data_IF_482555076795
#
_entry.id   IF_482555076795
#
_cell.length_a   1.000
_cell.length_b   1.000
_cell.length_c   1.000
_cell.angle_alpha   90.00
_cell.angle_beta   90.00
_cell.angle_gamma   90.00
#
_symmetry.space_group_name_H-M   'P 1'
#
loop_
_entity.id
_entity.type
_entity.pdbx_description
1 polymer ?
#
# COMPACT_ATOMS: atom_id res chain seq x y z
N UNK A 1 16.80 12.47 -25.78
CA UNK A 1 16.85 11.92 -24.48
C UNK A 1 16.29 10.55 -24.30
N UNK A 2 17.11 9.76 -24.66
CA UNK A 2 16.99 7.98 -24.29
C UNK A 2 16.22 7.87 -23.11
N UNK A 3 14.50 7.22 -23.74
CA UNK A 3 13.66 6.82 -22.66
C UNK A 3 13.94 5.72 -21.87
N UNK A 4 13.68 5.31 -20.04
CA UNK A 4 14.47 4.63 -19.38
C UNK A 4 13.46 3.35 -19.44
N UNK A 5 13.89 2.30 -19.89
CA UNK A 5 12.57 1.49 -19.50
C UNK A 5 13.10 0.52 -17.95
N UNK A 6 13.93 0.91 -17.26
CA UNK A 6 14.03 0.86 -15.96
C UNK A 6 13.35 1.18 -15.20
N UNK A 7 12.11 2.05 -15.51
CA UNK A 7 11.09 3.02 -14.64
C UNK A 7 10.55 1.93 -14.34
N UNK A 8 10.10 0.72 -15.36
CA UNK A 8 8.68 -0.13 -15.36
C UNK A 8 9.39 -1.59 -14.80
N UNK A 9 8.27 -1.44 -13.70
CA UNK A 9 8.40 -2.82 -12.33
C UNK A 9 7.25 -3.73 -12.64
N UNK A 10 7.26 -3.95 -11.93
CA UNK A 10 6.35 -5.57 -11.66
C UNK A 10 5.01 -4.73 -11.82
N UNK A 11 4.95 -3.50 -10.73
CA UNK A 11 3.42 -3.29 -10.80
C UNK A 11 3.02 -2.18 -10.71
N UNK A 12 3.97 -1.00 -10.90
CA UNK A 12 4.17 0.25 -11.08
C UNK A 12 5.34 0.84 -11.99
N UNK A 13 5.33 2.13 -12.75
CA UNK A 13 6.27 2.86 -13.04
C UNK A 13 7.18 3.97 -12.01
N UNK A 14 8.54 3.57 -11.26
CA UNK A 14 8.83 4.33 -10.92
C UNK A 14 10.65 4.56 -10.90
N UNK A 15 11.19 5.66 -10.89
CA UNK A 15 12.37 6.22 -11.22
C UNK A 15 12.74 7.42 -10.78
N UNK A 16 13.76 7.83 -10.87
CA UNK A 16 14.31 8.70 -10.52
C UNK A 16 14.08 10.39 -11.42
N UNK A 17 13.46 11.53 -11.08
CA UNK A 17 13.40 12.16 -12.20
C UNK A 17 14.57 13.64 -12.48
N UNK A 18 14.91 13.66 -13.09
CA UNK A 18 14.15 13.44 -14.55
C UNK A 18 14.80 12.41 -15.98
N UNK A 19 15.62 11.46 -14.97
CA UNK A 19 16.98 10.99 -15.55
C UNK A 19 16.28 9.30 -16.48
N UNK A 20 14.97 9.29 -15.43
CA UNK A 20 14.19 7.54 -15.80
C UNK A 20 12.72 8.11 -15.99
N UNK A 21 12.30 8.87 -15.25
CA UNK A 21 11.11 9.47 -15.35
C UNK A 21 10.60 10.71 -15.57
N UNK A 22 10.16 11.52 -16.72
CA UNK A 22 10.28 12.68 -17.22
C UNK A 22 8.66 13.03 -17.58
N UNK A 23 8.58 14.20 -18.35
CA UNK A 23 7.55 14.58 -18.95
C UNK A 23 7.23 13.96 -19.81
N UNK A 24 7.82 13.69 -20.86
CA UNK A 24 7.99 13.18 -22.00
C UNK A 24 7.27 11.54 -22.06
N UNK A 25 7.97 10.94 -20.74
CA UNK A 25 7.80 9.19 -20.72
C UNK A 25 6.25 9.57 -20.21
N UNK A 26 5.69 10.46 -19.47
CA UNK A 26 4.47 10.71 -18.60
C UNK A 26 3.67 10.92 -20.01
N UNK A 27 3.69 11.32 -20.82
CA UNK A 27 2.63 11.45 -22.48
C UNK A 27 2.57 10.74 -23.34
N UNK A 28 3.79 9.96 -23.25
CA UNK A 28 3.58 8.76 -23.61
C UNK A 28 2.75 8.18 -23.44
N UNK A 29 3.23 7.19 -21.72
CA UNK A 29 2.66 6.31 -21.08
C UNK A 29 1.10 6.90 -21.14
N UNK A 30 0.46 8.10 -21.25
CA UNK A 30 -0.82 8.42 -21.10
C UNK A 30 -1.17 8.33 -22.89
N UNK A 31 -0.71 8.27 -23.88
CA UNK A 31 -1.27 7.85 -25.03
C UNK A 31 -1.14 6.39 -25.23
N UNK A 32 -0.28 5.47 -24.79
CA UNK A 32 -0.31 4.23 -25.07
C UNK A 32 -1.35 3.67 -24.03
N UNK A 33 -1.52 4.46 -23.25
CA UNK A 33 -3.00 4.03 -22.41
C UNK A 33 -4.39 3.82 -23.09
N UNK A 34 -4.29 5.11 -23.25
CA UNK A 34 -5.87 5.33 -23.98
C UNK A 34 -5.74 4.53 -25.37
N UNK A 35 -4.64 4.27 -26.12
CA UNK A 35 -4.81 3.50 -27.47
C UNK A 35 -5.16 2.06 -26.89
N UNK A 36 -4.13 1.65 -26.08
CA UNK A 36 -3.92 0.27 -25.37
C UNK A 36 -5.36 -0.31 -24.85
N UNK A 37 -5.97 0.45 -24.60
CA UNK A 37 -7.33 0.44 -23.41
C UNK A 37 -8.72 0.67 -24.38
N UNK A 38 -8.22 1.27 -25.44
CA UNK A 38 -9.37 2.26 -25.93
C UNK A 38 -10.23 3.14 -25.10
N UNK A 39 -9.47 3.44 -24.59
CA UNK A 39 -10.30 4.35 -23.02
C UNK A 39 -10.30 6.12 -23.58
N UNK A 40 -11.79 6.30 -23.49
CA UNK A 40 -12.75 7.46 -24.05
C UNK A 40 -12.27 8.21 -22.69
N UNK A 41 -12.50 7.75 -21.14
CA UNK A 41 -12.44 8.17 -19.86
C UNK A 41 -11.17 8.12 -19.02
N UNK A 42 -10.59 8.99 -18.77
CA UNK A 42 -9.63 8.43 -17.77
C UNK A 42 -9.52 9.44 -16.26
N UNK A 43 -9.61 9.30 -14.94
CA UNK A 43 -8.98 9.73 -13.77
C UNK A 43 -7.40 10.20 -13.67
N UNK A 44 -7.09 11.44 -13.58
CA UNK A 44 -5.87 11.54 -13.49
C UNK A 44 -5.59 12.39 -12.01
N UNK A 45 -4.64 12.03 -11.45
CA UNK A 45 -4.35 12.64 -10.03
C UNK A 45 -2.82 12.84 -9.58
N UNK A 46 -2.36 13.22 -8.66
CA UNK A 46 -0.60 13.35 -8.63
C UNK A 46 -0.70 13.27 -6.83
N UNK A 47 0.25 13.16 -6.16
CA UNK A 47 0.72 13.13 -4.53
C UNK A 47 1.32 14.65 -5.13
N UNK A 48 1.76 14.53 -3.29
CA UNK A 48 2.43 15.88 -2.99
C UNK A 48 3.92 16.03 -3.83
N UNK A 49 4.17 15.48 -4.56
CA UNK A 49 5.91 15.61 -4.50
C UNK A 49 5.81 16.37 -6.11
N UNK A 50 7.50 17.32 -6.17
CA UNK A 50 7.10 18.81 -6.33
C UNK A 50 7.02 18.70 -8.10
N UNK A 51 7.81 17.09 -8.42
CA UNK A 51 7.37 17.06 -9.94
C UNK A 51 5.84 16.37 -10.41
N UNK A 52 5.05 16.00 -9.41
CA UNK A 52 3.54 15.70 -9.67
C UNK A 52 2.86 16.28 -10.27
N UNK A 53 2.47 17.80 -10.39
CA UNK A 53 1.83 18.26 -11.24
C UNK A 53 2.25 18.55 -13.18
N UNK A 54 3.57 18.49 -13.21
CA UNK A 54 4.05 18.52 -14.53
C UNK A 54 3.95 17.67 -15.14
N UNK A 55 4.49 15.42 -14.26
CA UNK A 55 4.23 14.52 -15.28
C UNK A 55 2.43 14.30 -15.19
N UNK A 56 1.91 14.78 -14.21
CA UNK A 56 0.22 14.36 -14.22
C UNK A 56 -0.45 15.49 -15.55
N UNK A 57 0.32 16.64 -15.61
CA UNK A 57 -0.20 17.51 -16.97
C UNK A 57 -0.02 16.65 -18.25
N UNK A 58 1.26 16.01 -18.32
CA UNK A 58 1.97 15.95 -19.49
C UNK A 58 1.00 14.21 -19.55
N UNK A 59 0.48 13.60 -18.61
CA UNK A 59 -0.24 12.33 -18.58
C UNK A 59 -1.29 12.80 -19.34
N UNK A 60 -1.98 13.44 -18.55
CA UNK A 60 -3.45 14.18 -19.19
C UNK A 60 -3.21 14.46 -20.41
N UNK A 61 -2.58 15.01 -20.89
CA UNK A 61 -1.97 15.63 -22.31
C UNK A 61 -1.82 14.52 -23.75
N UNK A 62 -1.12 13.63 -22.72
CA UNK A 62 -1.44 12.34 -23.65
C UNK A 62 -2.44 11.27 -24.01
N UNK A 63 -3.27 11.39 -22.94
CA UNK A 63 -4.55 10.74 -22.96
C UNK A 63 -5.26 11.85 -23.63
N UNK A 64 -5.21 13.12 -23.50
CA UNK A 64 -6.50 13.89 -25.10
C UNK A 64 -5.98 13.92 -26.09
N UNK A 65 -4.71 14.00 -26.48
CA UNK A 65 -4.27 13.79 -28.03
C UNK A 65 -4.59 12.08 -28.42
N UNK A 66 -4.75 11.23 -27.64
CA UNK A 66 -5.50 9.67 -27.60
C UNK A 66 -6.53 9.96 -27.91
N UNK A 67 -7.91 10.58 -28.05
CA UNK A 67 -9.03 11.40 -27.50
C UNK A 67 -9.47 11.09 -26.24
N UNK A 68 -8.89 10.72 -25.30
CA UNK A 68 -9.92 10.39 -24.26
C UNK A 68 -10.19 11.72 -22.88
N UNK A 69 -11.02 11.54 -22.32
CA UNK A 69 -11.75 12.39 -21.90
C UNK A 69 -11.04 12.79 -20.42
N UNK A 70 -10.31 13.84 -19.69
CA UNK A 70 -9.61 13.52 -18.61
C UNK A 70 -10.25 13.80 -17.53
N UNK A 71 -10.49 13.68 -16.37
CA UNK A 71 -11.07 13.70 -15.10
C UNK A 71 -9.55 14.13 -14.28
N UNK A 72 -9.50 15.29 -14.05
CA UNK A 72 -8.60 15.69 -13.30
C UNK A 72 -8.80 16.01 -11.53
N UNK A 73 -8.44 15.27 -10.98
CA UNK A 73 -8.66 15.07 -9.27
C UNK A 73 -7.73 15.98 -8.82
N UNK A 74 -6.79 16.25 -9.23
CA UNK A 74 -5.49 17.21 -8.37
C UNK A 74 -4.63 16.35 -7.77
N UNK A 75 -4.44 17.18 -6.70
CA UNK A 75 -3.19 16.51 -5.34
C UNK A 75 -4.22 15.96 -5.07
N UNK A 76 -3.73 14.47 -4.67
CA UNK A 76 -4.67 13.06 -3.69
C UNK A 76 -3.99 12.18 -3.29
N UNK A 77 -4.56 11.23 -3.19
CA UNK A 77 -3.78 10.18 -2.77
C UNK A 77 -3.95 9.01 -3.58
N UNK A 78 -3.00 8.22 -3.44
CA UNK A 78 -3.35 6.30 -4.50
C UNK A 78 -4.82 6.14 -4.39
N UNK A 79 -5.17 5.51 -3.01
CA UNK A 79 -6.63 5.55 -3.36
C UNK A 79 -7.76 6.23 -4.05
N UNK A 80 -7.48 7.39 -3.85
CA UNK A 80 -8.66 8.75 -4.65
C UNK A 80 -8.64 8.19 -5.86
N UNK A 81 -7.22 7.65 -6.53
CA UNK A 81 -7.81 7.81 -8.07
C UNK A 81 -8.12 6.42 -8.23
N UNK A 82 -8.62 5.52 -7.33
CA UNK A 82 -9.03 4.06 -7.31
C UNK A 82 -10.60 4.82 -7.04
N UNK A 83 -10.92 4.81 -5.62
CA UNK A 83 -12.06 5.74 -5.94
C UNK A 83 -13.23 6.28 -6.74
N UNK A 84 -11.94 7.14 -7.57
CA UNK A 84 -12.58 8.03 -8.63
C UNK A 84 -13.03 7.42 -9.84
N UNK A 85 -11.77 6.16 -10.51
CA UNK A 85 -12.22 5.55 -11.40
C UNK A 85 -12.89 4.76 -11.17
N UNK A 86 -13.18 3.88 -10.00
CA UNK A 86 -14.50 3.22 -9.98
C UNK A 86 -15.90 4.31 -9.97
N UNK A 87 -16.39 4.98 -8.85
CA UNK A 87 -17.17 5.92 -8.87
C UNK A 87 -17.98 6.72 -10.23
N UNK A 88 -16.89 7.24 -11.14
CA UNK A 88 -17.53 8.00 -11.80
C UNK A 88 -17.55 7.23 -13.34
N UNK A 89 -16.91 5.54 -12.79
CA UNK A 89 -17.26 4.33 -14.19
C UNK A 89 -16.47 4.74 -14.85
N UNK A 90 -15.15 5.42 -15.05
CA UNK A 90 -14.04 5.67 -16.27
C UNK A 90 -13.56 4.22 -16.57
N UNK A 91 -12.79 4.15 -17.49
CA UNK A 91 -11.70 2.86 -18.44
C UNK A 91 -10.81 2.80 -17.79
N UNK A 92 -10.28 3.71 -16.81
CA UNK A 92 -9.32 4.01 -15.96
C UNK A 92 -8.87 5.28 -15.27
N UNK A 93 -7.59 4.99 -14.57
CA UNK A 93 -7.25 6.58 -13.66
C UNK A 93 -5.33 5.83 -13.70
N UNK A 94 -5.12 6.69 -13.65
CA UNK A 94 -3.60 7.14 -13.66
C UNK A 94 -3.07 7.84 -12.10
N UNK A 95 -2.62 7.28 -11.54
CA UNK A 95 -1.99 8.32 -9.87
C UNK A 95 -0.46 8.35 -10.36
N UNK A 96 0.20 9.45 -10.91
CA UNK A 96 1.32 10.17 -10.34
C UNK A 96 1.79 9.81 -9.11
N UNK A 97 2.68 9.49 -8.65
CA UNK A 97 3.28 8.92 -7.06
C UNK A 97 4.40 8.20 -7.60
N UNK A 98 5.18 8.13 -6.12
CA UNK A 98 6.11 6.81 -5.94
C UNK A 98 6.45 6.83 -4.30
N UNK A 99 5.31 7.14 -3.93
CA UNK A 99 4.53 6.25 -2.90
C UNK A 99 5.93 7.28 -1.41
N UNK A 100 6.59 5.95 -0.95
CA UNK A 100 7.62 6.01 -0.01
C UNK A 100 9.00 5.88 -0.67
N UNK A 101 9.44 6.42 -1.82
CA UNK A 101 10.65 6.45 -2.21
C UNK A 101 11.26 7.75 -2.04
N UNK A 102 12.43 7.78 -1.97
CA UNK A 102 13.00 9.75 -1.83
C UNK A 102 12.94 10.63 -2.73
N UNK A 103 12.53 11.56 -2.63
CA UNK A 103 12.01 12.67 -2.84
C UNK A 103 12.57 13.23 -4.30
N UNK A 104 13.98 12.59 -4.37
CA UNK A 104 14.11 12.46 -6.18
C UNK A 104 13.24 11.75 -6.87
N UNK A 105 12.72 10.68 -6.48
CA UNK A 105 11.73 9.90 -6.97
C UNK A 105 10.52 10.50 -7.03
N UNK A 106 9.60 9.83 -8.80
CA UNK A 106 8.34 9.80 -9.02
C UNK A 106 8.31 8.42 -9.52
N UNK A 107 7.16 8.49 -10.60
CA UNK A 107 6.46 7.49 -11.02
C UNK A 107 4.88 7.30 -11.18
N UNK A 108 4.57 6.48 -11.83
CA UNK A 108 2.76 6.09 -12.56
C UNK A 108 2.49 4.97 -11.59
N UNK A 109 1.09 5.28 -10.55
CA UNK A 109 0.06 3.81 -10.66
C UNK A 109 -0.59 3.48 -11.78
N UNK A 110 -1.33 2.56 -12.63
CA UNK A 110 -2.27 2.65 -13.81
C UNK A 110 -3.61 1.76 -13.37
N UNK A 111 -4.42 1.92 -13.19
CA UNK A 111 -5.48 1.15 -13.10
C UNK A 111 -6.47 1.12 -14.29
N UNK A 112 -7.27 -0.16 -14.73
CA UNK A 112 -8.53 -0.18 -16.17
C UNK A 112 -9.58 0.33 -15.08
N UNK A 113 -10.83 0.36 -15.89
CA UNK A 113 -11.86 0.23 -16.03
C UNK A 113 -11.90 -0.74 -14.36
N UNK A 114 -12.85 -0.38 -13.58
CA UNK A 114 -13.46 -0.84 -11.96
C UNK A 114 -12.47 -1.00 -11.28
N UNK A 115 -11.25 0.64 -11.18
CA UNK A 115 -9.91 0.11 -10.81
C UNK A 115 -9.17 -0.85 -10.99
N UNK A 116 -8.96 -1.50 -11.86
CA UNK A 116 -8.00 -2.72 -11.81
C UNK A 116 -7.22 -2.46 -11.76
N UNK A 117 -5.57 -3.05 -11.02
CA UNK A 117 -4.53 -2.72 -11.73
C UNK A 117 -3.78 -2.92 -13.31
N UNK A 118 -3.02 -2.42 -13.71
CA UNK A 118 -1.94 -2.47 -15.01
C UNK A 118 -0.77 -2.76 -13.92
N UNK A 119 -0.51 -4.09 -14.53
CA UNK A 119 0.56 -4.82 -13.56
C UNK A 119 1.47 -5.52 -15.03
N UNK A 120 2.54 -6.12 -14.53
CA UNK A 120 3.61 -6.63 -15.32
C UNK A 120 2.75 -7.90 -16.67
N UNK A 121 1.88 -8.18 -15.35
CA UNK A 121 1.07 -9.69 -16.43
C UNK A 121 -0.54 -9.12 -17.25
N UNK A 122 -0.30 -7.66 -16.92
CA UNK A 122 -1.55 -7.24 -17.61
C UNK A 122 -1.73 -5.74 -18.38
N UNK A 123 -0.35 -6.11 -18.85
CA UNK A 123 -0.55 -4.73 -19.67
C UNK A 123 1.02 -3.67 -19.54
N UNK A 124 1.85 -3.59 -18.65
CA UNK A 124 2.56 -2.73 -18.12
C UNK A 124 3.85 -2.62 -18.48
N UNK A 125 4.16 -4.26 -19.11
CA UNK A 125 5.24 -4.00 -19.84
C UNK A 125 4.87 -3.58 -21.24
N UNK A 126 3.83 -3.98 -22.03
CA UNK A 126 3.74 -3.70 -23.16
C UNK A 126 3.71 -2.05 -23.33
N UNK A 127 3.18 -1.44 -22.08
CA UNK A 127 3.12 0.30 -22.50
C UNK A 127 4.47 0.32 -22.35
N UNK A 128 5.20 -0.19 -21.41
CA UNK A 128 6.82 0.05 -21.04
C UNK A 128 7.69 0.36 -23.06
N UNK A 129 7.42 -0.66 -23.74
CA UNK A 129 7.62 -1.20 -24.74
C UNK A 129 7.61 -0.41 -25.70
N UNK A 130 6.00 0.27 -25.88
CA UNK A 130 5.53 0.97 -27.21
C UNK A 130 5.99 2.44 -26.36
N UNK A 131 6.28 2.96 -24.96
CA UNK A 131 6.55 4.44 -24.44
C UNK A 131 7.71 4.60 -24.65
N UNK A 132 8.76 3.83 -24.64
CA UNK A 132 9.95 3.69 -24.84
C UNK A 132 10.72 3.46 -26.11
N UNK A 133 9.88 3.03 -26.88
CA UNK A 133 10.07 2.94 -28.46
C UNK A 133 10.97 3.66 -29.43
N UNK A 134 12.40 3.93 -29.51
CA UNK A 134 12.57 4.94 -30.48
C UNK A 134 12.05 5.52 -31.65
N UNK A 135 12.91 6.44 -31.81
CA UNK A 135 11.89 7.36 -33.02
C UNK A 135 11.51 8.78 -32.29
N UNK A 136 10.47 8.96 -33.72
CA UNK A 136 9.37 10.29 -32.98
C UNK A 136 8.65 9.94 -32.40
N UNK A 137 7.96 10.63 -31.76
CA UNK A 137 6.57 10.11 -31.08
C UNK A 137 5.92 11.66 -31.22
N UNK A 138 4.81 11.91 -32.06
CA UNK A 138 4.22 12.77 -32.50
C UNK A 138 3.29 13.65 -31.09
N UNK A 139 3.29 14.56 -30.83
CA UNK A 139 2.63 15.55 -29.84
C UNK A 139 1.36 16.06 -30.29
N UNK A 140 0.52 15.30 -31.09
CA UNK A 140 -0.53 15.44 -31.87
C UNK A 140 -1.55 14.31 -31.66
N UNK A 141 -2.97 15.08 -31.57
CA UNK A 141 -4.09 14.59 -31.66
C UNK A 141 -4.12 12.85 -32.46
N UNK A 142 -4.48 12.57 -32.52
CA UNK A 142 -4.68 10.75 -33.24
C UNK A 142 -5.03 10.96 -34.28
N UNK A 143 -5.21 10.67 -35.64
CA UNK A 143 -5.69 10.97 -36.76
C UNK A 143 -7.04 10.01 -36.89
N UNK A 144 -8.31 10.76 -36.92
CA UNK A 144 -9.26 10.30 -37.03
C UNK A 144 -10.29 10.66 -35.61
N UNK A 145 -9.66 10.87 -34.42
CA UNK A 145 -10.09 11.62 -33.21
C UNK A 145 -10.12 12.60 -33.06
N UNK A 146 -10.89 13.13 -32.28
CA UNK A 146 -11.21 14.56 -31.34
C UNK A 146 -10.07 14.68 -30.16
N UNK A 147 -9.60 15.94 -29.95
CA UNK A 147 -8.69 16.04 -28.67
C UNK A 147 -9.96 15.74 -27.25
N UNK A 148 -9.40 15.04 -26.69
CA UNK A 148 -10.21 15.01 -25.49
C UNK A 148 -10.77 15.77 -24.22
N UNK A 149 -11.19 16.40 -23.57
CA UNK A 149 -11.52 17.58 -22.99
C UNK A 149 -10.50 16.96 -21.63
N UNK A 150 -10.67 18.04 -20.60
CA UNK A 150 -9.89 18.28 -19.25
C UNK A 150 -11.10 18.53 -18.74
N UNK A 151 -10.82 17.96 -17.22
CA UNK A 151 -12.05 18.50 -16.62
C UNK A 151 -11.40 18.57 -15.19
N UNK A 152 -11.62 19.61 -14.75
CA UNK A 152 -11.58 19.14 -12.92
C UNK A 152 -12.14 18.66 -12.32
N UNK A 153 -12.33 18.05 -11.36
CA UNK A 153 -13.55 16.93 -10.67
C UNK A 153 -13.40 17.22 -9.06
N UNK A 154 -13.80 17.99 -8.43
CA UNK A 154 -14.10 17.59 -7.19
C UNK A 154 -14.17 16.15 -6.50
N UNK A 155 -13.44 15.30 -6.13
CA UNK A 155 -14.02 14.14 -5.31
C UNK A 155 -13.83 13.87 -4.12
N UNK A 156 -13.38 14.82 -3.48
CA UNK A 156 -13.54 14.77 -1.79
C UNK A 156 -14.99 14.68 -0.93
N UNK A 157 -16.00 15.32 -1.34
CA UNK A 157 -17.00 14.92 -0.66
C UNK A 157 -17.79 13.81 -0.94
N UNK A 158 -17.43 12.94 -2.42
CA UNK A 158 -18.08 11.63 -2.66
C UNK A 158 -17.00 10.79 -1.61
N UNK A 159 -16.42 10.90 -1.49
CA UNK A 159 -15.03 9.93 -1.44
C UNK A 159 -15.03 10.19 0.11
N UNK A 160 -15.18 10.93 1.17
CA UNK A 160 -15.45 11.33 2.69
C UNK A 160 -17.06 10.71 2.37
N UNK A 161 -17.80 10.83 2.27
CA UNK A 161 -18.95 10.05 2.03
C UNK A 161 -18.94 8.01 2.58
N UNK A 162 -17.95 8.24 1.43
CA UNK A 162 -18.23 6.45 1.09
C UNK A 162 -17.30 5.87 1.94
N UNK A 163 -16.13 6.86 2.70
CA UNK A 163 -15.09 6.10 4.09
C UNK A 163 -15.81 6.19 5.03
N UNK A 164 -17.02 7.29 5.38
CA UNK A 164 -17.95 7.04 6.40
C UNK A 164 -18.77 6.21 6.68
N UNK A 165 -19.37 5.27 5.17
CA UNK A 165 -20.28 4.64 4.87
C UNK A 165 -19.62 2.76 5.62
N UNK A 166 -18.33 2.83 6.00
CA UNK A 166 -17.93 1.50 6.42
C UNK A 166 -17.84 1.39 7.56
N UNK A 167 -18.37 2.56 8.56
CA UNK A 167 -18.46 2.43 10.21
C UNK A 167 -19.88 3.49 10.67
N UNK A 168 -19.88 2.98 11.52
CA UNK A 168 -21.48 3.35 11.80
C UNK A 168 -20.99 4.31 13.26
N UNK A 169 -20.88 5.65 12.88
CA UNK A 169 -20.54 7.04 13.86
C UNK A 169 -21.45 6.76 15.12
N UNK A 170 -22.39 6.56 15.50
CA UNK A 170 -22.95 6.44 16.19
C UNK A 170 -22.47 5.36 17.32
N UNK A 171 -21.36 4.62 16.88
CA UNK A 171 -21.20 3.82 17.83
C UNK A 171 -19.76 3.89 18.28
N UNK A 172 -19.36 5.39 17.68
CA UNK A 172 -17.82 6.13 18.29
C UNK A 172 -18.35 6.62 19.46
N UNK A 173 -17.22 6.99 20.16
CA UNK A 173 -17.01 7.67 21.55
C UNK A 173 -15.44 8.37 21.10
N UNK A 174 -15.66 9.56 22.23
CA UNK A 174 -14.25 10.37 22.32
C UNK A 174 -13.25 9.63 22.51
N UNK A 175 -11.97 9.53 21.18
CA UNK A 175 -11.18 8.96 21.51
C UNK A 175 -10.07 10.19 21.16
N UNK A 176 -8.78 10.30 21.86
CA UNK A 176 -7.57 10.99 21.52
C UNK A 176 -6.71 10.31 20.70
N UNK A 177 -6.36 10.77 19.64
CA UNK A 177 -5.51 10.45 18.18
C UNK A 177 -4.68 11.09 18.11
N UNK A 178 -3.13 10.63 18.49
CA UNK A 178 -2.10 11.36 17.44
C UNK A 178 -2.26 10.92 15.98
N UNK A 179 -2.36 11.71 14.88
CA UNK A 179 -2.40 11.43 13.74
C UNK A 179 -0.66 12.27 12.89
N UNK A 180 -0.09 11.53 12.14
CA UNK A 180 1.46 11.71 11.60
C UNK A 180 0.97 11.34 9.98
N UNK A 181 0.50 12.48 9.15
CA UNK A 181 0.63 12.09 7.87
C UNK A 181 1.81 12.66 7.45
N UNK A 182 3.19 12.42 8.19
CA UNK A 182 4.47 12.51 7.63
C UNK A 182 4.53 13.62 6.23
N UNK A 183 3.89 14.91 6.17
CA UNK A 183 3.92 16.21 4.98
C UNK A 183 3.22 15.69 3.87
N UNK A 184 2.50 14.12 3.89
CA UNK A 184 2.52 13.88 2.84
C UNK A 184 1.41 13.48 2.85
N UNK A 185 -0.01 13.47 1.46
CA UNK A 185 -1.08 14.03 0.99
C UNK A 185 -2.28 13.39 2.08
N UNK A 186 -2.22 12.65 3.49
CA UNK A 186 -3.26 12.33 4.36
C UNK A 186 -4.13 13.60 4.85
N UNK A 187 -3.00 14.61 4.97
CA UNK A 187 -3.47 15.51 5.80
C UNK A 187 -4.82 16.62 5.76
N UNK A 188 -4.70 16.69 4.36
CA UNK A 188 -6.32 17.18 4.31
C UNK A 188 -7.42 16.66 4.03
N UNK A 189 -7.25 15.09 3.98
CA UNK A 189 -8.18 14.16 3.97
C UNK A 189 -8.79 13.91 5.25
N UNK A 190 -7.85 13.65 6.50
CA UNK A 190 -7.71 13.66 7.73
C UNK A 190 -8.62 15.01 8.29
N UNK A 191 -8.45 15.87 8.21
CA UNK A 191 -9.05 17.19 8.30
C UNK A 191 -10.53 16.98 7.81
N UNK A 192 -11.12 16.73 6.42
CA UNK A 192 -12.19 16.77 6.20
C UNK A 192 -13.36 15.67 7.07
N UNK A 193 -12.72 14.30 7.64
CA UNK A 193 -12.87 12.96 8.24
C UNK A 193 -13.10 13.75 9.42
N UNK A 194 -12.22 14.60 9.93
CA UNK A 194 -12.17 14.83 11.69
C UNK A 194 -13.73 15.80 11.98
N UNK A 195 -13.72 16.49 10.57
CA UNK A 195 -15.39 17.01 11.04
C UNK A 195 -16.71 16.29 11.08
N UNK A 196 -16.57 14.91 11.21
CA UNK A 196 -17.75 14.05 11.12
C UNK A 196 -17.57 12.60 12.77
N UNK A 197 -16.20 13.44 13.09
CA UNK A 197 -15.68 12.24 14.03
C UNK A 197 -16.06 12.83 15.82
N UNK A 198 -16.14 11.96 16.42
CA UNK A 198 -16.31 12.87 17.72
C UNK A 198 -14.47 12.27 18.18
N UNK A 199 -13.07 13.05 17.68
CA UNK A 199 -12.48 12.24 18.01
C UNK A 199 -11.78 13.79 18.15
N UNK A 200 -10.65 13.98 19.33
CA UNK A 200 -9.90 14.58 19.84
C UNK A 200 -8.60 14.05 18.81
N UNK A 201 -7.71 15.30 17.23
CA UNK A 201 -6.68 14.73 16.97
C UNK A 201 -5.46 15.72 17.29
N UNK A 202 -4.43 15.05 17.85
CA UNK A 202 -3.05 15.74 18.08
C UNK A 202 -2.60 15.73 16.73
N UNK A 203 -2.34 16.59 15.66
CA UNK A 203 -1.94 16.33 14.66
C UNK A 203 -0.13 17.22 14.36
N UNK A 204 0.40 15.72 13.62
CA UNK A 204 1.58 16.30 13.23
C UNK A 204 2.17 15.93 12.04
N UNK A 205 3.33 16.80 11.15
CA UNK A 205 3.33 16.96 10.17
C UNK A 205 2.25 17.27 9.54
N UNK A 206 1.11 17.89 9.82
CA UNK A 206 0.10 17.15 8.93
C UNK A 206 0.01 18.29 7.51
N UNK A 207 0.38 19.72 7.65
CA UNK A 207 0.79 19.77 6.02
C UNK A 207 1.15 19.20 4.95
N UNK A 208 0.87 19.16 3.77
CA UNK A 208 1.51 18.36 2.62
C UNK A 208 2.97 19.28 2.07
N UNK A 209 3.51 18.56 2.22
CA UNK A 209 5.16 19.23 1.92
C UNK A 209 6.13 18.47 0.98
N UNK A 210 6.21 18.48 -0.83
CA UNK A 210 6.74 17.87 -1.32
C UNK A 210 8.38 18.27 -1.07
N UNK A 211 8.91 18.97 -0.65
CA UNK A 211 10.25 18.32 -0.11
C UNK A 211 10.66 17.71 1.27
N UNK A 212 9.75 17.32 1.71
CA UNK A 212 9.97 16.37 2.79
C UNK A 212 10.90 16.56 4.01
N UNK A 213 10.21 17.91 4.47
CA UNK A 213 11.08 18.72 5.25
C UNK A 213 11.53 17.55 6.39
N UNK A 214 11.10 17.11 6.68
CA UNK A 214 10.69 15.75 7.94
C UNK A 214 11.53 14.03 7.28
N UNK A 215 11.76 14.04 6.17
CA UNK A 215 11.82 12.68 5.34
C UNK A 215 10.71 12.57 5.12
N UNK A 216 10.88 11.58 3.49
CA UNK A 216 9.71 11.40 2.94
C UNK A 216 9.33 9.68 4.16
N UNK A 217 7.58 10.32 4.52
CA UNK A 217 6.57 9.35 5.46
C UNK A 217 6.62 7.44 4.79
N UNK A 218 7.50 6.78 5.81
CA UNK A 218 7.47 5.68 5.79
C UNK A 218 7.85 4.77 7.19
N UNK A 219 6.64 4.50 8.22
CA UNK A 219 6.64 4.02 9.00
C UNK A 219 7.16 2.62 9.47
N UNK A 220 6.79 2.37 8.33
CA UNK A 220 7.91 0.77 8.21
C UNK A 220 9.83 1.00 8.45
N UNK A 221 9.74 1.61 8.11
CA UNK A 221 11.59 1.90 8.71
C UNK A 221 11.33 2.51 10.66
N UNK A 222 11.86 1.51 11.03
CA UNK A 222 11.71 1.64 12.74
C UNK A 222 12.59 2.79 12.99
N UNK A 223 13.32 4.02 12.38
CA UNK A 223 13.93 4.77 12.57
C UNK A 223 13.27 6.61 12.59
N UNK A 224 11.95 6.20 11.53
CA UNK A 224 10.63 7.13 11.34
C UNK A 224 9.58 6.57 12.75
N UNK A 225 9.73 5.50 13.62
CA UNK A 225 8.24 5.50 14.01
C UNK A 225 8.54 6.13 15.44
N UNK A 226 9.91 6.60 15.90
CA UNK A 226 10.19 7.47 17.56
C UNK A 226 8.77 8.98 17.37
N UNK A 227 8.68 9.95 16.07
CA UNK A 227 8.13 10.83 16.01
C UNK A 227 6.58 10.75 16.49
N UNK A 228 6.03 9.02 16.18
CA UNK A 228 4.77 9.44 16.64
C UNK A 228 4.37 8.47 17.65
N UNK A 229 5.25 7.79 18.25
CA UNK A 229 5.54 6.94 19.51
C UNK A 229 5.38 8.09 20.74
N UNK A 230 6.73 9.15 20.89
CA UNK A 230 6.96 9.60 21.23
C UNK A 230 5.51 10.54 21.91
N UNK A 231 5.02 11.37 20.84
CA UNK A 231 3.67 12.07 20.92
C UNK A 231 2.66 11.39 21.26
N UNK A 232 2.44 9.88 21.15
CA UNK A 232 1.14 9.45 22.05
C UNK A 232 1.32 9.22 23.11
N UNK A 233 2.71 9.16 24.20
CA UNK A 233 2.90 8.84 25.05
C UNK A 233 2.76 10.49 25.65
N UNK A 234 3.15 11.21 25.54
CA UNK A 234 3.54 12.53 25.75
C UNK A 234 1.82 13.34 25.88
N UNK A 235 0.96 13.05 24.76
CA UNK A 235 -0.02 13.36 24.84
C UNK A 235 -1.03 12.42 25.88
N UNK A 236 -0.62 11.42 26.60
CA UNK A 236 -1.29 10.56 26.47
C UNK A 236 -2.71 10.05 25.50
N UNK A 237 -2.13 9.78 24.31
CA UNK A 237 -3.49 9.77 23.55
C UNK A 237 -4.10 8.23 23.66
N UNK A 238 -4.94 7.73 23.04
CA UNK A 238 -5.97 6.35 23.18
C UNK A 238 -4.92 5.44 21.43
N UNK A 239 -4.55 6.08 20.56
CA UNK A 239 -3.57 5.51 19.80
C UNK A 239 -2.74 6.56 19.17
N UNK A 240 -1.73 6.19 18.24
CA UNK A 240 -1.61 6.92 17.45
C UNK A 240 -1.36 6.47 16.08
N UNK A 241 -1.70 7.03 14.69
CA UNK A 241 -1.93 6.77 13.02
C UNK A 241 -1.04 7.46 12.50
N UNK A 242 -0.03 6.58 11.59
CA UNK A 242 0.32 7.11 10.88
C UNK A 242 0.50 6.92 9.56
N UNK A 243 0.58 7.44 8.31
CA UNK A 243 0.96 7.27 6.69
C UNK A 243 1.97 7.41 5.72
N UNK A 244 2.28 6.19 4.69
CA UNK A 244 3.37 6.99 3.78
C UNK A 244 2.84 8.29 2.93
N UNK A 245 3.65 8.25 1.97
CA UNK A 245 3.39 9.68 1.61
C UNK A 245 2.33 9.91 0.45
N UNK A 246 1.57 8.68 -0.15
CA UNK A 246 0.14 8.91 -0.75
C UNK A 246 -0.91 8.00 -0.12
N UNK A 247 -0.83 7.78 0.98
CA UNK A 247 -1.54 6.99 1.56
C UNK A 247 -2.22 5.91 1.25
N UNK A 248 -1.72 5.21 0.53
CA UNK A 248 -2.40 3.85 0.75
C UNK A 248 -2.11 3.04 1.45
N UNK A 249 -1.25 3.68 2.88
CA UNK A 249 -1.10 1.89 4.14
C UNK A 249 -1.42 3.04 5.34
N UNK A 250 -1.84 1.96 6.14
CA UNK A 250 -1.89 3.03 7.24
C UNK A 250 -0.90 2.15 8.76
N UNK A 251 -0.58 3.05 9.56
CA UNK A 251 0.24 2.21 10.49
C UNK A 251 0.00 2.47 11.56
N UNK A 252 0.10 1.97 13.35
CA UNK A 252 -1.06 1.78 14.11
C UNK A 252 0.30 1.98 15.29
N UNK A 253 0.00 2.86 16.54
CA UNK A 253 0.89 2.50 17.28
C UNK A 253 -0.29 2.96 18.80
N UNK A 254 0.11 1.85 19.96
CA UNK A 254 -0.97 1.77 20.68
C UNK A 254 -0.46 2.66 21.82
N UNK A 255 -1.74 2.65 22.53
CA UNK A 255 -1.67 3.72 23.82
C UNK A 255 -0.58 3.95 25.15
N UNK A 256 0.42 3.16 24.51
CA UNK A 256 2.18 3.21 25.27
C UNK A 256 2.57 3.78 24.01
N UNK A 257 2.49 3.69 23.14
CA UNK A 257 3.47 4.30 22.05
C UNK A 257 4.08 2.82 21.42
N UNK A 258 3.74 1.45 21.50
CA UNK A 258 4.24 0.68 20.67
C UNK A 258 3.67 0.46 19.39
N UNK A 259 4.66 0.23 18.86
CA UNK A 259 4.29 -0.03 16.68
C UNK A 259 3.82 -1.29 16.91
N UNK A 260 2.61 -1.58 16.21
CA UNK A 260 1.80 -2.53 16.23
C UNK A 260 2.07 -2.79 14.58
N UNK A 261 2.42 -4.26 14.60
CA UNK A 261 3.10 -4.75 12.87
C UNK A 261 1.71 -4.82 12.37
N UNK A 262 1.55 -4.25 10.79
CA UNK A 262 0.63 -4.51 10.05
C UNK A 262 -0.09 -6.24 10.46
N UNK A 263 1.10 -6.75 10.12
CA UNK A 263 0.86 -8.21 10.54
C UNK A 263 -0.60 -8.68 11.94
N UNK A 264 -0.87 -7.94 12.71
CA UNK A 264 -1.76 -8.06 13.69
C UNK A 264 -3.00 -7.29 13.75
N UNK A 265 -3.03 -6.06 12.77
CA UNK A 265 -4.03 -5.51 12.43
C UNK A 265 -4.45 -5.98 11.29
N UNK A 266 -3.81 -6.95 10.59
CA UNK A 266 -4.46 -7.85 9.52
C UNK A 266 -5.28 -8.98 9.59
N UNK A 267 -5.27 -9.71 10.67
CA UNK A 267 -5.39 -10.29 11.86
C UNK A 267 -7.21 -9.69 12.42
N UNK A 268 -6.73 -8.64 13.12
CA UNK A 268 -7.68 -8.15 14.34
C UNK A 268 -8.98 -7.48 12.84
N UNK A 269 -8.96 -6.97 11.87
CA UNK A 269 -9.58 -6.47 10.57
C UNK A 269 -10.54 -7.86 10.37
N UNK A 270 -9.64 -8.85 10.27
CA UNK A 270 -9.87 -10.08 9.44
C UNK A 270 -11.33 -10.51 10.37
N UNK A 271 -11.08 -11.01 12.08
CA UNK A 271 -11.75 -11.30 13.47
C UNK A 271 -13.33 -10.30 12.32
N UNK A 272 -13.21 -8.71 12.71
CA UNK A 272 -14.15 -8.13 12.37
C UNK A 272 -15.32 -8.26 11.32
N UNK A 273 -14.44 -8.08 9.96
CA UNK A 273 -15.17 -8.73 9.61
C UNK A 273 -15.85 -9.87 8.91
N UNK A 274 -14.84 -10.87 9.55
CA UNK A 274 -15.83 -12.36 9.69
C UNK A 274 -16.70 -12.69 10.62
N UNK A 275 -16.91 -11.60 11.89
CA UNK A 275 -18.27 -11.65 12.39
C UNK A 275 -19.29 -10.59 11.82
N UNK A 276 -18.74 -9.73 10.89
CA UNK A 276 -20.24 -9.22 10.15
C UNK A 276 -20.63 -10.27 9.12
N UNK A 277 -19.70 -10.35 8.34
CA UNK A 277 -20.00 -11.72 7.19
C UNK A 277 -19.42 -13.05 7.46
N UNK A 278 -19.65 -13.98 8.08
CA UNK A 278 -19.52 -15.77 8.41
C UNK A 278 -19.28 -16.43 7.17
N UNK A 279 -18.55 -16.83 7.10
CA UNK A 279 -18.14 -17.93 5.94
C UNK A 279 -17.21 -17.22 5.27
N UNK A 280 -17.01 -16.11 4.88
CA UNK A 280 -16.23 -15.35 4.23
C UNK A 280 -14.76 -15.73 3.73
N UNK A 281 -14.46 -15.47 2.44
CA UNK A 281 -12.40 -15.36 2.08
C UNK A 281 -12.31 -13.99 2.48
N UNK A 282 -10.93 -14.20 3.38
CA UNK A 282 -10.01 -13.54 3.93
C UNK A 282 -8.57 -14.09 3.40
N UNK A 283 -7.97 -12.68 3.03
CA UNK A 283 -6.80 -12.60 2.22
C UNK A 283 -5.62 -12.18 2.97
N UNK A 284 -4.41 -12.97 2.86
CA UNK A 284 -3.14 -12.30 3.39
C UNK A 284 -2.08 -12.58 2.49
N UNK A 285 -0.94 -12.31 2.73
CA UNK A 285 0.21 -12.63 2.19
C UNK A 285 1.02 -13.85 3.05
N UNK A 286 2.34 -14.20 2.54
CA UNK A 286 2.99 -15.60 2.99
C UNK A 286 3.89 -14.96 3.93
N UNK A 287 4.22 -13.96 4.33
CA UNK A 287 5.40 -13.53 5.02
C UNK A 287 4.85 -13.98 6.38
N UNK A 288 3.97 -13.50 7.10
CA UNK A 288 3.51 -13.72 8.40
C UNK A 288 2.26 -13.93 8.18
N UNK A 289 1.72 -15.57 9.08
CA UNK A 289 0.49 -16.05 8.41
C UNK A 289 -0.08 -16.87 9.73
N UNK A 290 0.57 -17.26 10.73
CA UNK A 290 -0.19 -17.73 11.86
C UNK A 290 -1.11 -17.61 12.43
N UNK A 291 -0.90 -16.40 12.77
CA UNK A 291 -1.97 -15.66 13.83
C UNK A 291 -3.10 -15.18 12.65
N UNK A 292 -3.18 -14.91 11.90
CA UNK A 292 -4.29 -14.75 10.80
C UNK A 292 -4.87 -15.75 10.36
N UNK A 293 -4.30 -16.96 10.08
CA UNK A 293 -4.68 -18.03 9.95
C UNK A 293 -5.64 -18.85 10.63
N UNK A 294 -5.04 -18.48 12.09
CA UNK A 294 -6.08 -19.28 13.37
C UNK A 294 -7.00 -18.51 13.56
N UNK A 295 -7.01 -17.06 13.20
CA UNK A 295 -8.58 -16.34 13.82
C UNK A 295 -9.37 -16.59 12.48
N UNK A 296 -9.21 -16.68 11.01
CA UNK A 296 -9.99 -17.23 10.21
C UNK A 296 -10.79 -18.79 10.52
N UNK A 297 -10.02 -19.68 10.78
CA UNK A 297 -10.19 -20.69 11.43
C UNK A 297 -11.26 -20.76 12.60
N UNK A 298 -10.63 -20.20 13.62
CA UNK A 298 -11.42 -19.62 14.79
C UNK A 298 -13.04 -19.15 14.63
N UNK A 299 -13.12 -18.15 13.59
CA UNK A 299 -14.24 -17.25 13.30
C UNK A 299 -14.65 -18.17 11.54
N UNK A 300 -14.45 -19.08 11.33
CA UNK A 300 -14.95 -20.07 10.11
C UNK A 300 -14.72 -19.38 9.29
N UNK A 301 -14.12 -18.77 9.07
CA UNK A 301 -14.00 -17.92 7.49
C UNK A 301 -12.75 -18.93 6.43
N UNK A 302 -12.76 -18.73 5.26
CA UNK A 302 -12.06 -19.66 4.00
C UNK A 302 -10.65 -18.46 4.04
N UNK A 303 -9.13 -19.28 4.03
CA UNK A 303 -7.96 -18.79 4.40
C UNK A 303 -7.89 -18.40 2.96
N UNK A 304 -7.57 -17.02 2.21
CA UNK A 304 -6.91 -17.22 0.89
C UNK A 304 -5.22 -16.50 0.91
N UNK A 305 -4.19 -17.17 0.16
CA UNK A 305 -3.17 -17.17 0.55
C UNK A 305 -2.66 -15.99 -1.11
N UNK A 306 -1.88 -15.00 -1.07
CA UNK A 306 -1.35 -14.22 -2.45
C UNK A 306 -0.06 -13.76 -2.02
N UNK A 307 0.60 -13.88 -3.38
CA UNK A 307 1.85 -13.10 -2.95
C UNK A 307 2.30 -11.67 -2.74
N UNK A 308 2.58 -11.37 -2.40
CA UNK A 308 3.09 -9.70 -1.44
C UNK A 308 2.98 -9.06 -2.88
N UNK A 309 2.33 -7.69 -2.61
CA UNK A 309 2.41 -6.62 -4.00
C UNK A 309 0.85 -6.38 -4.42
N UNK A 310 0.54 -5.03 -4.21
CA UNK A 310 -0.93 -4.45 -4.36
C UNK A 310 -1.60 -4.80 -5.49
N UNK A 311 -0.84 -5.09 -6.68
CA UNK A 311 -1.44 -5.26 -7.93
C UNK A 311 -1.98 -6.85 -7.83
N UNK A 312 -1.33 -7.64 -7.14
CA UNK A 312 -1.50 -8.92 -7.76
C UNK A 312 -2.39 -9.41 -6.15
N UNK A 313 -2.14 -8.60 -5.08
CA UNK A 313 -3.17 -8.92 -4.00
C UNK A 313 -4.50 -8.61 -5.07
N UNK A 314 -4.91 -6.77 -5.22
CA UNK A 314 -6.40 -7.04 -5.73
C UNK A 314 -6.66 -7.84 -7.17
N UNK A 315 -6.07 -8.24 -7.99
CA UNK A 315 -6.26 -9.35 -9.12
C UNK A 315 -6.67 -10.76 -8.32
N UNK A 316 -5.89 -10.99 -7.11
CA UNK A 316 -6.32 -11.96 -6.39
C UNK A 316 -7.48 -12.15 -5.30
N UNK A 317 -7.53 -10.81 -4.97
CA UNK A 317 -9.44 -10.49 -4.02
C UNK A 317 -10.12 -10.51 -5.29
N UNK A 318 -10.22 -10.34 -6.48
CA UNK A 318 -11.25 -10.51 -7.38
C UNK A 318 -11.38 -11.85 -7.99
N UNK A 319 -10.35 -12.49 -8.13
CA UNK A 319 -10.69 -13.45 -8.42
C UNK A 319 -11.27 -14.63 -7.92
N UNK A 320 -11.04 -14.95 -6.34
CA UNK A 320 -11.57 -15.02 -5.56
C UNK A 320 -13.01 -14.63 -5.07
N UNK A 321 -13.60 -13.36 -5.10
CA UNK A 321 -14.65 -12.94 -4.14
C UNK A 321 -14.38 -12.42 -2.88
N UNK A 322 -13.15 -12.20 -2.61
CA UNK A 322 -12.42 -11.75 -1.03
C UNK A 322 -12.87 -10.27 -0.58
N UNK A 323 -13.54 -10.47 0.64
CA UNK A 323 -14.16 -9.51 1.54
C UNK A 323 -13.20 -8.21 2.15
N UNK A 324 -12.34 -8.80 2.50
CA UNK A 324 -10.98 -7.99 2.95
C UNK A 324 -9.46 -9.00 2.39
N UNK A 325 -8.88 -7.88 2.63
CA UNK A 325 -7.24 -8.86 2.83
C UNK A 325 -6.70 -7.45 3.00
N UNK A 326 -5.07 -8.35 3.75
CA UNK A 326 -4.28 -7.23 4.18
C UNK A 326 -2.64 -7.98 3.81
N UNK A 327 -1.73 -7.16 3.83
CA UNK A 327 -0.50 -7.35 4.06
C UNK A 327 0.52 -6.89 5.12
N UNK A 328 1.33 -8.06 5.69
CA UNK A 328 2.23 -7.25 7.12
C UNK A 328 2.92 -5.65 6.74
N UNK A 329 2.51 -5.14 5.75
CA UNK A 329 3.36 -3.97 5.62
C UNK A 329 2.42 -2.76 4.92
N UNK A 330 1.20 -2.97 5.96
CA UNK A 330 0.01 -2.51 6.02
C UNK A 330 -0.83 -1.32 4.98
N UNK A 331 -0.98 -2.35 4.05
CA UNK A 331 -1.85 -2.36 2.88
C UNK A 331 -3.02 -3.06 3.04
N UNK A 332 -4.34 -2.87 3.43
CA UNK A 332 -5.42 -3.64 3.59
C UNK A 332 -6.28 -3.10 2.43
N UNK A 333 -7.20 -4.53 2.24
CA UNK A 333 -8.01 -4.09 0.80
C UNK A 333 -9.64 -4.72 1.15
N UNK A 334 -9.86 -3.85 0.55
CA UNK A 334 -11.38 -4.13 0.60
C UNK A 334 -12.50 -4.43 -0.79
N UNK A 335 -13.44 -5.17 -0.42
CA UNK A 335 -13.98 -5.42 -1.78
C UNK A 335 -14.84 -4.40 -2.30
N UNK A 336 -15.75 -3.54 -0.89
CA UNK A 336 -16.78 -2.65 -1.68
C UNK A 336 -15.96 -1.78 -1.69
N UNK A 337 -14.44 -1.23 -1.65
CA UNK A 337 -13.68 -0.30 -2.09
C UNK A 337 -13.26 -0.95 -3.48
N UNK A 338 -14.09 -1.63 -4.01
CA UNK A 338 -13.16 -2.17 -5.48
C UNK A 338 -11.93 -3.11 -5.32
N UNK A 339 -11.99 -3.56 -4.86
CA UNK A 339 -11.03 -4.59 -4.40
C UNK A 339 -9.67 -3.84 -3.92
N UNK A 340 -9.48 -2.69 -3.52
CA UNK A 340 -8.30 -1.59 -3.59
C UNK A 340 -7.86 -1.58 -2.24
N UNK A 341 -6.75 -1.06 -2.13
CA UNK A 341 -6.29 -0.66 -1.04
C UNK A 341 -6.31 0.44 -0.35
N UNK A 342 -6.69 0.46 0.89
CA UNK A 342 -7.04 1.78 1.42
C UNK A 342 -6.02 2.29 2.80
N UNK A 343 -5.23 3.16 3.20
CA UNK A 343 -4.80 3.87 4.40
C UNK A 343 -5.82 4.40 4.84
N UNK A 344 -7.24 4.84 4.56
CA UNK A 344 -8.22 6.00 5.20
C UNK A 344 -8.87 4.97 6.46
N UNK A 345 -9.55 3.78 5.65
CA UNK A 345 -10.47 2.63 5.75
C UNK A 345 -9.76 2.09 7.64
N UNK A 346 -9.24 1.52 7.27
CA UNK A 346 -7.83 0.83 8.51
C UNK A 346 -8.19 1.21 9.93
N UNK A 347 -8.20 2.76 10.07
CA UNK A 347 -7.81 3.65 11.50
C UNK A 347 -9.27 3.74 11.64
N UNK A 348 -10.18 3.85 10.51
CA UNK A 348 -11.19 4.18 11.03
C UNK A 348 -12.46 2.76 11.57
N UNK A 349 -12.04 1.73 10.70
CA UNK A 349 -12.23 0.67 11.09
C UNK A 349 -11.39 -0.06 12.24
N UNK A 350 -10.40 0.23 12.84
CA UNK A 350 -9.93 0.08 14.15
C UNK A 350 -10.50 0.54 15.28
N UNK A 351 -10.92 2.16 15.17
CA UNK A 351 -11.66 2.83 16.36
C UNK A 351 -12.66 2.64 16.59
N UNK A 352 -13.86 2.66 15.70
CA UNK A 352 -14.83 1.69 15.60
C UNK A 352 -14.86 0.48 16.66
N UNK A 353 -14.07 -0.55 16.06
CA UNK A 353 -13.58 -1.67 16.99
C UNK A 353 -13.66 -1.59 18.43
N UNK A 354 -12.31 -0.60 18.93
CA UNK A 354 -11.83 -0.08 19.69
C UNK A 354 -13.19 0.56 20.67
N UNK A 355 -13.94 1.51 20.37
CA UNK A 355 -15.21 1.75 20.82
C UNK A 355 -16.36 1.14 21.25
N UNK A 356 -16.82 -0.36 20.34
CA UNK A 356 -17.67 -1.07 20.35
C UNK A 356 -17.19 -2.25 21.72
N UNK A 357 -15.90 -2.27 21.20
CA UNK A 357 -15.29 -3.41 22.50
C UNK A 357 -15.21 -2.83 23.73
N UNK A 358 -15.15 -1.62 24.23
CA UNK A 358 -14.49 -0.67 25.23
C UNK A 358 -13.12 -1.45 25.32
N UNK A 359 -12.03 -1.45 24.56
CA UNK A 359 -10.69 -2.00 25.05
C UNK A 359 -10.02 -1.30 23.93
N UNK A 360 -8.50 -0.79 24.99
CA UNK A 360 -7.63 -0.41 24.00
C UNK A 360 -6.88 -1.01 22.86
N UNK A 361 -5.88 -0.24 21.85
CA UNK A 361 -5.46 -1.27 21.14
C UNK A 361 -4.52 -2.36 21.69
N UNK A 362 -3.67 -2.14 22.45
CA UNK A 362 -2.78 -3.22 22.72
C UNK A 362 -3.88 -4.28 23.50
N UNK A 363 -4.84 -3.83 24.37
CA UNK A 363 -5.67 -4.93 24.65
C UNK A 363 -6.13 -6.08 23.47
N UNK A 364 -6.69 -5.24 22.27
CA UNK A 364 -7.17 -6.12 21.07
C UNK A 364 -6.07 -6.65 20.50
N UNK A 365 -4.97 -6.38 20.42
CA UNK A 365 -3.84 -7.26 19.70
C UNK A 365 -3.02 -7.93 20.57
N UNK A 366 -2.89 -7.81 21.84
CA UNK A 366 -2.13 -8.36 23.02
C UNK A 366 -1.93 -9.82 22.79
N UNK A 367 -2.88 -10.86 22.95
CA UNK A 367 -3.07 -11.69 23.08
C UNK A 367 -2.64 -12.71 21.84
N UNK A 368 -2.59 -11.87 20.60
CA UNK A 368 -2.17 -12.60 19.60
C UNK A 368 -0.57 -12.36 19.10
N UNK A 369 -0.24 -10.41 19.31
CA UNK A 369 1.36 -10.45 19.72
C UNK A 369 2.29 -11.36 20.76
N UNK A 370 1.44 -11.96 21.84
CA UNK A 370 2.18 -13.01 22.84
C UNK A 370 1.96 -14.08 22.29
N UNK A 371 1.22 -14.83 21.66
CA UNK A 371 1.08 -16.06 20.70
C UNK A 371 1.82 -16.38 19.87
N UNK A 372 2.02 -15.05 18.83
CA UNK A 372 2.93 -15.49 17.71
C UNK A 372 3.85 -14.47 17.79
N UNK A 373 5.16 -14.17 18.13
CA UNK A 373 5.99 -13.04 17.87
C UNK A 373 5.80 -13.37 17.08
N UNK A 374 6.59 -12.00 15.97
CA UNK A 374 6.70 -12.10 15.12
C UNK A 374 8.07 -10.80 14.75
N UNK A 375 9.29 -10.72 13.80
CA UNK A 375 10.07 -10.16 13.70
C UNK A 375 10.37 -8.64 13.17
N UNK A 376 9.05 -8.42 12.59
CA UNK A 376 8.85 -7.27 11.58
C UNK A 376 9.47 -7.72 9.96
N UNK A 377 9.49 -6.76 9.48
CA UNK A 377 10.50 -7.09 8.03
C UNK A 377 12.13 -6.53 8.28
N UNK A 378 12.81 -7.28 8.18
CA UNK A 378 14.67 -6.93 8.29
C UNK A 378 14.72 -6.95 6.85
N UNK A 379 15.94 -5.88 6.50
CA UNK A 379 16.08 -5.87 4.83
C UNK A 379 17.82 -5.59 5.12
N UNK A 380 18.20 -6.89 4.11
CA UNK A 380 19.53 -6.93 4.07
C UNK A 380 19.94 -6.66 2.51
N UNK A 381 21.38 -5.53 2.50
CA UNK A 381 21.48 -6.29 1.25
C UNK A 381 22.36 -6.90 0.74
N UNK A 382 22.73 -7.47 -0.07
CA UNK A 382 23.30 -8.70 -0.60
C UNK A 382 23.67 -8.75 -2.04
N UNK A 383 25.36 -9.27 -2.17
CA UNK A 383 25.17 -9.04 -3.67
C UNK A 383 24.95 -10.08 -4.08
N UNK A 384 24.67 -11.81 -3.59
CA UNK A 384 24.14 -12.86 -4.33
C UNK A 384 22.97 -12.89 -3.85
N UNK A 385 21.58 -12.53 -4.41
CA UNK A 385 20.64 -13.13 -3.42
C UNK A 385 20.20 -14.21 -3.83
N UNK A 386 20.47 -15.26 -5.12
CA UNK A 386 20.10 -16.28 -5.68
C UNK A 386 21.32 -17.30 -4.81
N UNK A 387 22.36 -17.36 -4.27
CA UNK A 387 23.06 -18.02 -3.85
C UNK A 387 22.73 -18.00 -2.36
N UNK A 388 21.85 -16.96 -1.96
CA UNK A 388 22.05 -16.62 -0.20
C UNK A 388 20.43 -17.69 -0.05
N UNK A 389 19.44 -17.99 -1.11
CA UNK A 389 18.49 -18.42 -0.88
C UNK A 389 18.75 -20.41 -1.21
N UNK A 390 19.66 -20.24 -2.29
CA UNK A 390 20.02 -21.91 -2.35
C UNK A 390 20.21 -22.16 -1.16
N UNK A 391 21.22 -21.40 -0.49
CA UNK A 391 22.48 -21.70 1.04
C UNK A 391 20.96 -21.71 2.04
N UNK A 392 20.15 -21.13 2.15
CA UNK A 392 19.25 -20.99 2.89
C UNK A 392 18.04 -22.67 2.68
N UNK A 393 17.54 -23.04 1.29
CA UNK A 393 16.82 -23.66 1.12
C UNK A 393 17.64 -25.11 1.56
N UNK A 394 18.91 -25.35 0.95
CA UNK A 394 19.79 -26.67 1.56
C UNK A 394 19.79 -26.49 2.83
N UNK A 395 20.01 -25.56 3.92
CA UNK A 395 20.47 -25.74 5.32
C UNK A 395 19.19 -25.87 5.95
N UNK A 396 18.13 -25.37 5.71
CA UNK A 396 16.70 -25.35 6.24
C UNK A 396 15.59 -26.59 5.19
N UNK A 397 16.10 -27.75 4.06
CA UNK A 397 15.46 -28.19 3.46
C UNK A 397 14.49 -29.31 4.21
N UNK A 398 14.89 -29.36 5.43
CA UNK A 398 13.86 -30.66 6.51
C UNK A 398 12.48 -29.83 6.58
N UNK A 399 12.89 -28.36 6.23
CA UNK A 399 11.04 -27.78 7.03
C UNK A 399 10.21 -27.97 5.91
N UNK A 400 9.19 -27.58 5.82
CA UNK A 400 7.81 -27.87 5.06
C UNK A 400 7.77 -26.10 3.94
N UNK A 401 8.04 -26.54 2.92
CA UNK A 401 8.92 -25.23 1.71
C UNK A 401 7.56 -24.79 0.91
N UNK A 402 7.79 -23.61 1.08
CA UNK A 402 6.61 -22.70 0.15
C UNK A 402 6.86 -21.53 -0.99
N UNK A 403 7.28 -22.04 -1.96
CA UNK A 403 7.27 -21.03 -2.92
C UNK A 403 6.69 -20.08 -3.07
N UNK A 404 5.17 -19.79 -2.84
CA UNK A 404 4.05 -18.49 -3.95
C UNK A 404 5.31 -17.12 -3.41
N UNK A 405 5.67 -16.79 -2.68
CA UNK A 405 6.36 -15.42 -2.29
C UNK A 405 7.62 -15.61 -1.75
N UNK A 406 8.84 -15.54 -2.67
CA UNK A 406 10.23 -16.16 -2.34
C UNK A 406 10.54 -17.25 -1.78
N UNK A 407 11.03 -17.62 -0.69
CA UNK A 407 10.88 -18.56 0.00
C UNK A 407 10.23 -19.03 1.78
N UNK A 408 9.44 -19.65 1.62
CA UNK A 408 9.24 -19.78 3.19
C UNK A 408 9.44 -21.13 3.18
N UNK A 409 10.17 -21.57 4.80
CA UNK A 409 9.94 -22.58 5.39
C UNK A 409 9.47 -22.50 7.14
N UNK A 410 8.57 -23.70 7.15
CA UNK A 410 7.59 -23.85 7.98
C UNK A 410 8.04 -25.16 9.32
N UNK A 411 8.38 -25.14 10.14
CA UNK A 411 8.49 -25.98 11.26
C UNK A 411 7.48 -25.86 12.15
N UNK A 412 6.96 -26.92 13.06
CA UNK A 412 6.12 -26.79 14.14
C UNK A 412 5.55 -25.71 14.85
N UNK A 413 7.13 -25.29 15.66
CA UNK A 413 6.64 -23.90 15.98
C UNK A 413 7.52 -22.87 16.03
N UNK A 414 8.14 -22.77 14.69
CA UNK A 414 8.54 -21.36 14.01
C UNK A 414 9.29 -21.87 12.77
N UNK A 415 8.69 -20.38 11.94
CA UNK A 415 9.16 -20.62 10.37
C UNK A 415 9.07 -18.71 9.95
N UNK A 416 9.80 -18.85 8.89
CA UNK A 416 10.10 -17.83 8.22
C UNK A 416 10.03 -17.40 6.93
N UNK A 417 10.14 -16.56 6.23
CA UNK A 417 10.05 -15.98 5.07
C UNK A 417 11.12 -15.27 5.00
N UNK A 418 11.83 -15.65 3.46
CA UNK A 418 12.95 -14.73 2.70
C UNK A 418 12.57 -14.58 1.58
N UNK A 419 12.77 -13.12 0.92
CA UNK A 419 12.34 -12.94 -0.46
C UNK A 419 13.31 -11.94 -0.86
N UNK A 420 13.55 -11.77 -2.29
CA UNK A 420 14.26 -10.53 -2.97
C UNK A 420 13.22 -9.10 -3.34
N UNK A 421 13.23 -8.22 -2.81
CA UNK A 421 12.74 -7.16 -3.39
C UNK A 421 12.35 -6.94 -4.67
N UNK A 422 10.77 -6.74 -4.95
CA UNK A 422 11.20 -6.54 -6.36
C UNK A 422 11.04 -4.78 -6.40
N UNK A 423 11.23 -3.93 -5.72
CA UNK A 423 11.44 -2.24 -6.03
C UNK A 423 12.53 -2.06 -5.25
N UNK A 424 13.36 -2.77 -4.23
CA UNK A 424 14.70 -2.29 -4.17
C UNK A 424 15.51 -3.57 -3.95
N UNK A 425 16.86 -3.05 -4.04
CA UNK A 425 18.26 -3.91 -4.41
C UNK A 425 18.23 -4.70 -2.85
N UNK A 426 17.32 -5.35 -2.19
CA UNK A 426 17.56 -6.17 -0.95
C UNK A 426 16.85 -7.43 -0.46
N UNK A 427 17.27 -8.15 0.41
CA UNK A 427 16.39 -9.37 0.30
C UNK A 427 15.57 -9.34 1.87
N UNK A 428 14.50 -9.31 2.34
CA UNK A 428 13.88 -9.23 3.28
C UNK A 428 13.62 -10.44 4.47
N UNK A 429 13.62 -10.36 5.29
CA UNK A 429 13.18 -11.78 6.53
C UNK A 429 12.18 -11.49 7.09
N UNK A 430 11.21 -12.40 7.65
CA UNK A 430 10.52 -12.34 8.36
C UNK A 430 10.47 -13.85 9.05
N UNK A 431 10.27 -13.32 10.26
CA UNK A 431 10.17 -14.57 11.17
C UNK A 431 8.89 -14.99 12.41
N UNK A 432 8.40 -15.51 12.30
CA UNK A 432 7.41 -15.55 13.59
C UNK A 432 7.71 -17.31 14.47
N UNK A 433 7.10 -17.17 15.74
CA UNK A 433 7.20 -18.29 16.48
C UNK A 433 6.09 -18.21 17.47
N UNK A 434 5.99 -19.71 17.85
CA UNK A 434 4.91 -19.80 18.53
C UNK A 434 5.21 -19.45 20.21
N UNK A 435 4.49 -18.38 20.87
CA UNK A 435 4.79 -17.85 22.13
C UNK A 435 6.37 -17.73 23.08
N UNK A 436 7.56 -17.69 22.21
CA UNK A 436 8.40 -17.55 22.66
C UNK A 436 9.22 -16.51 21.86
N UNK A 437 9.55 -15.38 22.64
CA UNK A 437 10.63 -14.07 22.22
C UNK A 437 11.81 -14.65 21.86
N UNK A 438 11.82 -15.30 22.48
CA UNK A 438 13.67 -15.66 23.33
C UNK A 438 14.24 -16.21 21.90
N UNK A 439 12.99 -17.82 21.73
CA UNK A 439 13.23 -18.25 20.42
C UNK A 439 13.11 -17.61 18.69
N UNK A 440 12.42 -16.72 19.30
CA UNK A 440 12.20 -16.16 18.31
C UNK A 440 13.30 -14.89 17.23
N UNK A 441 14.24 -14.40 18.34
CA UNK A 441 15.03 -13.98 18.33
C UNK A 441 16.79 -14.95 18.12
N UNK A 442 16.75 -15.71 18.71
CA UNK A 442 17.61 -16.77 18.18
C UNK A 442 17.77 -17.17 16.55
N UNK A 443 16.49 -17.67 16.17
CA UNK A 443 16.08 -17.91 14.77
C UNK A 443 16.62 -16.55 13.88
N UNK A 444 15.83 -15.61 14.51
CA UNK A 444 16.48 -14.48 13.33
C UNK A 444 18.01 -14.58 13.59
N UNK A 445 18.51 -14.27 14.72
CA UNK A 445 20.13 -14.26 14.52
C UNK A 445 20.28 -15.28 13.42
N UNK A 446 20.06 -16.20 13.39
CA UNK A 446 20.62 -17.84 13.16
C UNK A 446 20.28 -17.88 11.40
N UNK A 447 19.64 -17.11 10.71
CA UNK A 447 18.74 -16.68 9.32
C UNK A 447 19.85 -15.45 9.11
N UNK A 448 19.97 -14.36 9.91
CA UNK A 448 20.54 -13.52 9.24
C UNK A 448 21.79 -13.70 9.02
N UNK A 449 22.47 -14.76 10.05
CA UNK A 449 24.06 -15.09 9.68
C UNK A 449 24.26 -15.80 8.60
N UNK A 450 23.17 -16.30 7.84
CA UNK A 450 23.45 -17.25 6.43
C UNK A 450 23.14 -16.10 5.40
N UNK A 451 22.15 -15.53 5.81
CA UNK A 451 22.22 -14.12 4.84
C UNK A 451 22.64 -13.32 4.86
N UNK A 452 24.01 -12.90 5.39
CA UNK A 452 24.76 -11.90 5.94
C UNK A 452 24.49 -10.62 5.07
N UNK A 453 25.14 -10.07 4.41
CA UNK A 453 25.37 -8.97 3.76
C UNK A 453 25.13 -7.50 5.38
N UNK A 454 24.79 -5.89 4.52
CA UNK A 454 25.01 -5.61 5.60
C UNK A 454 23.09 -4.79 5.73
N UNK A 455 23.36 -4.14 6.73
CA UNK A 455 21.78 -3.70 7.11
C UNK A 455 21.46 -2.80 5.64
N UNK A 456 20.02 -2.74 5.40
CA UNK A 456 19.37 -2.08 4.82
C UNK A 456 18.67 -0.50 4.84
#
# INVERSE_FOLDING_TARGET
>A
MELSKKAFKAYDIRGIVPGEVNAELAYRVGRVFAAMFAAETAVVGHDIRLTGPELANAVADGLRDGGCTVYDIGECGTEMVYYATAHLNTDGGIMVTASHNPADYNGMKLVRSGARPVSSDAGLMDIGRMATEEGEFPHVVVAGKERGKLIKKDIVPDYIEHLLSYIDVKNLKPLKIVANPGNGGAGPVLAKLAEHLPFEFIKINETPDGSFPNGVPNPLLEHNRAVTADKVVAEKADLGIAWDGDFDRCFFFDEKGEFIEGYYIVGLLAAAFLKKLPGSKIMYDPRLTWSTEEIIAEKGGVPVRCKSGHAFMKECMRLNDVVYGGEMSAHHYFRDFSYCDSGMLPWLLVTELMCCEGKKLSELVGERMEKFPCSGEINRKVENSKAVLAAIEEKYGDGKIDKLDGLSIEYDNWRFNVRVSNTEPVMRLNVETRGDKAFLKEKTEEILAVIGGEEA
#
